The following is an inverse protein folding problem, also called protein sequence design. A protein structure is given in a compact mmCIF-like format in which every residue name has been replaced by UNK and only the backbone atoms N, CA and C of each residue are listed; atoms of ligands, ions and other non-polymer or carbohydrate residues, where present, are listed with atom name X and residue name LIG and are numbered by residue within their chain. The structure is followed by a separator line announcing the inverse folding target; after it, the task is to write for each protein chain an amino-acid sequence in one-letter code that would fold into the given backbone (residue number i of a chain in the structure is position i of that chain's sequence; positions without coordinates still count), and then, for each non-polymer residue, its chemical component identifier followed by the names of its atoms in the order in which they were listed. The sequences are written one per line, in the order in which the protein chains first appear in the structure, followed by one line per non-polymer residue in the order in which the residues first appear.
data_IF_049947941073
#
_entry.id   IF_049947941073
#
_cell.length_a   1.000
_cell.length_b   1.000
_cell.length_c   1.000
_cell.angle_alpha   90.00
_cell.angle_beta   90.00
_cell.angle_gamma   90.00
#
_symmetry.space_group_name_H-M   'P 1'
#
loop_
_entity.id
_entity.type
_entity.pdbx_description
1 polymer ?
#
# COMPACT_ATOMS: atom_id res chain seq x y z
N UNK A 1 0.16 -19.42 53.51
CA UNK A 1 -0.80 -18.76 52.58
C UNK A 1 -0.10 -17.98 51.38
N UNK A 2 0.44 -18.55 50.45
CA UNK A 2 1.04 -18.02 49.58
C UNK A 2 0.74 -18.62 48.13
N UNK A 3 0.46 -20.37 48.30
CA UNK A 3 -0.23 -21.00 46.99
C UNK A 3 -1.46 -20.85 46.45
N UNK A 4 -2.25 -20.35 47.28
CA UNK A 4 -3.95 -20.54 47.38
C UNK A 4 -4.04 -19.33 46.15
N UNK A 5 -3.67 -18.26 46.31
CA UNK A 5 -3.72 -16.81 45.79
C UNK A 5 -2.60 -17.12 44.85
N UNK A 6 -1.43 -17.72 43.90
CA UNK A 6 -1.12 -18.00 42.77
C UNK A 6 -1.80 -19.14 41.89
N UNK A 7 -2.63 -20.24 42.51
CA UNK A 7 -3.66 -20.98 41.49
C UNK A 7 -4.79 -20.15 40.96
N UNK A 8 -5.03 -19.59 41.87
CA UNK A 8 -6.23 -18.54 41.54
C UNK A 8 -6.07 -17.08 40.13
N UNK A 9 -4.36 -17.24 40.54
CA UNK A 9 -4.04 -15.96 39.41
C UNK A 9 -3.46 -17.40 37.60
N UNK A 10 -3.12 -18.07 38.19
CA UNK A 10 -3.27 -18.97 36.94
C UNK A 10 -4.26 -19.55 36.21
N UNK A 11 -5.45 -19.46 36.96
CA UNK A 11 -6.48 -20.04 36.51
C UNK A 11 -7.32 -18.89 35.83
N UNK A 12 -7.22 -17.48 36.18
CA UNK A 12 -7.87 -15.83 35.84
C UNK A 12 -6.80 -16.05 34.75
N UNK A 13 -5.58 -16.22 34.78
CA UNK A 13 -4.98 -16.27 33.61
C UNK A 13 -5.35 -16.82 32.10
N UNK A 14 -5.24 -18.61 32.49
CA UNK A 14 -6.16 -18.57 31.38
C UNK A 14 -7.43 -18.64 30.46
N UNK A 15 -8.05 -18.27 31.76
CA UNK A 15 -9.74 -17.64 31.27
C UNK A 15 -9.74 -16.69 30.77
N UNK A 16 -8.81 -15.56 30.91
CA UNK A 16 -8.27 -13.86 30.17
C UNK A 16 -7.55 -14.20 28.62
N UNK A 17 -7.09 -15.45 28.62
CA UNK A 17 -6.18 -15.71 27.51
C UNK A 17 -7.04 -16.55 26.46
N UNK A 18 -8.38 -16.96 26.97
CA UNK A 18 -9.79 -17.75 26.02
C UNK A 18 -10.16 -16.94 25.91
N UNK A 19 -10.25 -15.91 26.51
CA UNK A 19 -11.52 -14.58 26.27
C UNK A 19 -10.47 -13.36 24.91
N UNK A 20 -9.44 -13.72 24.52
CA UNK A 20 -8.81 -12.83 23.44
C UNK A 20 -8.71 -13.53 22.27
N UNK A 21 -9.17 -14.63 22.44
CA UNK A 21 -9.26 -15.87 20.97
C UNK A 21 -10.80 -15.38 20.67
N UNK A 22 -11.72 -14.73 20.92
CA UNK A 22 -13.02 -14.64 20.42
C UNK A 22 -13.58 -13.05 20.00
N UNK A 23 -12.52 -12.40 19.71
CA UNK A 23 -12.78 -11.22 19.16
C UNK A 23 -12.10 -11.02 17.99
N UNK A 24 -11.85 -11.73 17.22
CA UNK A 24 -10.94 -12.50 15.86
C UNK A 24 -12.31 -12.43 14.71
N UNK A 25 -13.42 -11.69 15.10
CA UNK A 25 -14.19 -11.72 14.07
C UNK A 25 -14.30 -10.09 13.77
N UNK A 26 -14.37 -9.86 12.40
CA UNK A 26 -13.89 -8.86 11.28
C UNK A 26 -12.56 -8.38 11.92
N UNK A 27 -11.75 -9.70 10.85
CA UNK A 27 -10.13 -8.98 10.42
C UNK A 27 -9.82 -7.25 10.64
N UNK A 28 -9.27 -6.70 11.33
CA UNK A 28 -9.05 -5.11 11.37
C UNK A 28 -9.26 -4.80 10.21
N UNK A 29 -9.69 -4.21 9.49
CA UNK A 29 -9.14 -3.72 8.15
C UNK A 29 -7.89 -3.14 8.04
N UNK A 30 -6.99 -3.98 7.53
CA UNK A 30 -5.70 -4.14 7.49
C UNK A 30 -5.46 -2.64 6.45
N UNK A 31 -4.95 -2.18 7.85
CA UNK A 31 -3.88 -0.83 7.32
C UNK A 31 -2.65 -1.17 6.80
N UNK A 32 -2.54 -2.74 6.17
CA UNK A 32 -1.22 -3.33 5.97
C UNK A 32 -1.49 -3.09 4.19
N UNK A 33 -2.85 -2.55 3.70
CA UNK A 33 -3.37 -2.65 2.01
C UNK A 33 -3.04 -1.35 1.71
N UNK A 34 -3.33 -0.11 2.54
CA UNK A 34 -3.26 1.42 2.20
C UNK A 34 -1.78 2.35 2.27
N UNK A 35 -0.69 1.29 3.01
CA UNK A 35 0.25 2.15 3.26
C UNK A 35 1.49 1.03 2.08
N UNK A 36 0.60 -0.02 1.04
CA UNK A 36 2.13 -0.32 0.30
C UNK A 36 2.61 0.36 -0.70
N UNK A 37 2.20 1.15 -1.53
CA UNK A 37 2.46 2.37 -2.16
C UNK A 37 3.00 3.39 -1.20
N UNK A 38 3.08 4.19 -0.42
CA UNK A 38 3.44 4.92 0.05
C UNK A 38 4.96 5.40 -0.26
N UNK A 39 5.41 4.24 0.22
CA UNK A 39 7.22 3.96 -0.18
C UNK A 39 7.58 4.20 -1.76
N UNK A 40 6.93 3.93 -2.79
CA UNK A 40 7.07 3.55 -4.06
C UNK A 40 6.67 5.69 -4.49
N UNK A 41 5.80 5.82 -4.29
CA UNK A 41 5.14 7.42 -4.24
C UNK A 41 5.99 8.41 -3.43
N UNK A 42 6.78 7.51 -2.19
CA UNK A 42 7.79 9.05 -2.31
C UNK A 42 9.06 8.97 -2.80
N UNK A 43 8.98 7.76 -3.86
CA UNK A 43 10.44 7.98 -4.86
C UNK A 43 9.63 8.81 -6.46
N UNK A 44 8.79 9.62 -6.32
CA UNK A 44 8.54 10.24 -7.26
C UNK A 44 8.82 11.37 -7.77
N UNK A 45 9.12 11.55 -8.72
CA UNK A 45 9.64 12.77 -9.01
C UNK A 45 8.13 13.92 -9.75
N UNK A 46 8.14 14.06 -8.56
CA UNK A 46 6.49 14.88 -8.76
C UNK A 46 7.15 16.56 -8.98
N UNK A 47 7.92 17.74 -9.27
CA UNK A 47 8.48 18.66 -9.90
C UNK A 47 8.58 18.09 -11.40
N UNK A 48 9.35 17.15 -11.68
CA UNK A 48 10.22 17.20 -13.48
C UNK A 48 9.39 15.98 -13.91
N UNK A 49 8.71 15.23 -13.26
CA UNK A 49 8.24 13.63 -14.23
C UNK A 49 6.67 13.45 -13.78
N UNK A 50 6.15 14.38 -12.86
CA UNK A 50 4.67 14.70 -13.26
C UNK A 50 4.33 15.35 -13.72
N UNK A 51 2.91 14.79 -14.97
CA UNK A 51 2.14 15.96 -15.67
C UNK A 51 1.12 16.33 -14.81
N UNK A 52 0.57 16.82 -14.64
CA UNK A 52 -0.76 17.35 -13.82
C UNK A 52 -2.11 17.12 -15.56
N UNK A 53 -3.04 17.13 -15.19
CA UNK A 53 -4.24 16.97 -16.16
C UNK A 53 -5.13 18.35 -15.87
N UNK A 54 -4.81 20.16 -16.15
CA UNK A 54 -5.19 20.60 -15.45
C UNK A 54 -5.20 21.09 -14.14
N UNK A 55 -6.30 22.07 -13.55
CA UNK A 55 -5.40 22.20 -12.43
C UNK A 55 -6.26 21.41 -11.16
N UNK A 56 -4.77 20.64 -10.82
CA UNK A 56 -5.51 19.83 -9.96
C UNK A 56 -5.31 19.89 -8.08
N UNK A 57 -4.81 21.14 -8.32
CA UNK A 57 -4.82 21.72 -6.61
C UNK A 57 -5.73 21.42 -5.96
N UNK A 58 -5.66 21.40 -4.65
CA UNK A 58 -6.47 20.39 -3.46
C UNK A 58 -5.76 21.27 -2.47
N UNK A 59 -7.29 20.99 -1.14
CA UNK A 59 -6.86 21.59 -0.12
C UNK A 59 -6.90 20.27 0.74
N UNK A 60 -6.03 20.17 1.69
CA UNK A 60 -5.99 18.79 2.61
C UNK A 60 -6.45 19.42 4.10
N UNK A 61 -6.55 18.26 4.84
CA UNK A 61 -7.31 18.40 6.31
C UNK A 61 -6.25 18.70 6.82
N UNK A 62 -4.89 18.92 6.21
CA UNK A 62 -3.95 19.50 7.61
C UNK A 62 -3.53 21.16 7.18
N UNK A 63 -4.90 21.68 6.22
CA UNK A 63 -4.88 23.06 5.71
C UNK A 63 -3.84 23.53 4.85
N UNK A 64 -3.17 22.53 4.73
CA UNK A 64 -2.26 22.56 3.42
C UNK A 64 -2.60 22.52 1.96
N UNK A 65 -2.32 23.39 1.06
CA UNK A 65 -2.47 23.28 -0.19
C UNK A 65 -1.41 22.40 -1.00
N UNK A 66 -1.93 21.46 -1.86
CA UNK A 66 -1.10 20.55 -2.72
C UNK A 66 -1.50 21.29 -3.95
N UNK A 67 -0.09 21.44 -4.72
CA UNK A 67 -0.42 21.71 -6.15
C UNK A 67 -0.70 20.82 -7.23
N UNK A 68 -0.51 19.89 -6.64
CA UNK A 68 -1.32 18.46 -7.67
C UNK A 68 -1.40 17.62 -6.90
N UNK A 69 -1.91 16.18 -7.69
CA UNK A 69 -2.43 15.02 -7.15
C UNK A 69 -0.88 14.43 -7.07
N UNK A 70 0.30 14.32 -7.34
CA UNK A 70 1.47 13.74 -7.23
C UNK A 70 2.00 14.74 -6.02
N UNK A 71 1.60 15.54 -5.46
CA UNK A 71 2.34 16.15 -3.77
C UNK A 71 1.62 15.87 -2.77
N UNK A 72 -0.11 15.72 -3.14
CA UNK A 72 -1.15 15.57 -2.25
C UNK A 72 -0.61 13.82 -2.23
N UNK A 73 -0.31 13.33 -3.17
CA UNK A 73 0.03 11.88 -2.47
C UNK A 73 1.05 11.40 -1.41
N UNK A 74 2.37 12.14 -1.89
CA UNK A 74 3.35 11.95 -1.60
C UNK A 74 3.01 12.93 0.63
N UNK A 75 2.35 13.82 0.29
CA UNK A 75 1.99 14.44 1.33
C UNK A 75 1.19 13.64 2.69
N UNK A 76 0.32 12.98 1.94
CA UNK A 76 -0.32 11.71 2.78
C UNK A 76 0.25 10.62 3.01
N UNK A 77 1.32 10.20 2.22
CA UNK A 77 2.46 9.47 2.81
C UNK A 77 3.24 9.37 3.62
N UNK A 78 3.74 10.84 3.64
CA UNK A 78 4.20 11.44 5.01
C UNK A 78 3.77 11.54 6.46
N UNK A 79 2.15 11.91 6.16
CA UNK A 79 1.06 12.19 7.38
C UNK A 79 0.29 11.28 6.48
N UNK A 80 -0.05 9.91 7.20
CA UNK A 80 -1.05 9.16 6.83
C UNK A 80 -2.81 9.77 7.38
N UNK A 81 -2.71 10.45 7.59
CA UNK A 81 -4.29 10.83 8.50
C UNK A 81 -4.59 12.39 7.86
N UNK A 82 -3.67 12.81 6.75
CA UNK A 82 -3.99 13.86 5.84
C UNK A 82 -5.36 13.45 4.82
N UNK A 83 -6.48 13.62 4.78
CA UNK A 83 -7.79 13.90 3.75
C UNK A 83 -7.61 14.68 3.17
N UNK A 84 -8.63 14.74 1.68
CA UNK A 84 -8.59 15.94 0.90
C UNK A 84 -10.09 16.25 1.54
N UNK A 85 -9.91 17.48 1.72
CA UNK A 85 -11.09 18.35 2.25
C UNK A 85 -12.20 19.06 0.93
N UNK A 86 -11.41 19.82 0.32
CA UNK A 86 -11.49 20.40 -1.26
C UNK A 86 -10.69 20.48 -2.69
N UNK A 87 -11.18 20.87 -3.46
CA UNK A 87 -10.56 21.21 -4.75
C UNK A 87 -10.73 22.42 -4.62
N UNK A 88 -8.52 23.20 -5.54
CA UNK A 88 -8.62 24.40 -4.97
C UNK A 88 -7.69 24.94 -3.68
N UNK A 89 -7.10 25.32 -4.01
CA UNK A 89 -5.82 26.14 -2.49
C UNK A 89 -7.15 26.51 -1.73
N UNK A 90 -6.34 25.78 -0.36
CA UNK A 90 -7.42 25.84 1.08
C UNK A 90 -7.20 27.55 1.08
N UNK A 91 -8.31 27.89 1.92
CA UNK A 91 -8.82 29.09 1.71
C UNK A 91 -7.46 30.18 2.67
N UNK A 92 -7.10 30.90 2.62
CA UNK A 92 -6.41 32.24 3.55
C UNK A 92 -7.65 33.27 3.65
N UNK A 93 -7.45 33.29 4.99
CA UNK A 93 -8.66 34.84 5.62
C UNK A 93 -7.66 35.27 4.90
N UNK A 94 -7.53 36.74 3.69
CA UNK A 94 -7.05 37.53 3.14
C UNK A 94 -6.70 37.27 1.71
N UNK A 95 -7.51 37.12 0.63
CA UNK A 95 -7.38 37.65 0.01
C UNK A 95 -8.65 36.85 -1.55
N UNK A 96 -9.24 37.88 -2.24
CA UNK A 96 -9.76 37.99 -3.53
C UNK A 96 -10.88 36.88 -4.17
N UNK A 97 -12.27 37.06 -4.16
CA UNK A 97 -13.38 36.73 -5.05
C UNK A 97 -13.65 35.86 -5.14
N UNK A 98 -14.61 35.18 -3.92
CA UNK A 98 -15.47 33.75 -4.34
C UNK A 98 -15.46 33.39 -5.57
N UNK A 99 -15.45 32.24 -6.15
CA UNK A 99 -15.93 31.60 -7.27
C UNK A 99 -17.51 31.47 -7.38
N UNK A 100 -18.21 32.05 -7.74
CA UNK A 100 -19.84 32.03 -7.93
C UNK A 100 -20.26 30.13 -8.46
N UNK A 101 -18.52 29.36 -8.21
CA UNK A 101 -18.90 27.42 -8.43
C UNK A 101 -18.46 27.06 -7.06
N UNK A 102 -18.71 27.05 -6.27
CA UNK A 102 -18.62 25.99 -5.33
C UNK A 102 -19.23 24.74 -5.75
N UNK A 103 -18.90 24.02 -6.80
CA UNK A 103 -19.86 23.30 -7.16
C UNK A 103 -20.24 22.22 -5.87
N UNK A 104 -20.92 22.28 -5.11
CA UNK A 104 -21.66 21.79 -4.21
C UNK A 104 -22.22 19.93 -4.63
N UNK A 105 -21.65 19.79 -5.74
CA UNK A 105 -21.54 18.08 -6.23
C UNK A 105 -20.76 17.68 -5.51
N UNK A 106 -20.95 16.67 -4.56
CA UNK A 106 -20.02 15.79 -3.65
C UNK A 106 -18.88 15.66 -5.04
N UNK A 107 -17.25 15.94 -4.89
CA UNK A 107 -16.59 15.14 -5.87
C UNK A 107 -16.63 13.52 -5.76
N UNK A 108 -16.98 13.08 -6.69
CA UNK A 108 -16.85 11.54 -6.63
C UNK A 108 -15.97 10.71 -5.90
N UNK A 109 -16.60 10.24 -5.17
CA UNK A 109 -15.31 9.52 -4.02
C UNK A 109 -14.87 9.05 -4.80
N UNK A 110 -13.45 9.59 -5.06
CA UNK A 110 -12.31 9.71 -5.36
C UNK A 110 -11.65 9.68 -4.07
N UNK A 111 -12.09 8.02 -3.23
CA UNK A 111 -11.64 8.05 -2.00
C UNK A 111 -10.03 8.67 -2.02
N UNK A 112 -10.12 9.29 -0.55
CA UNK A 112 -7.75 9.74 -0.67
C UNK A 112 -7.33 8.89 -1.17
N UNK A 113 -7.36 6.95 -0.80
CA UNK A 113 -7.09 5.99 -1.81
C UNK A 113 -6.39 5.99 -2.84
N UNK A 114 -7.59 6.23 -3.42
CA UNK A 114 -7.78 6.36 -4.89
C UNK A 114 -6.95 7.05 -5.55
N UNK A 115 -6.49 8.50 -5.14
CA UNK A 115 -5.62 9.34 -5.52
C UNK A 115 -4.12 8.87 -5.55
N UNK A 116 -4.11 8.19 -4.46
CA UNK A 116 -2.18 7.32 -4.15
C UNK A 116 -2.14 6.21 -5.36
N UNK A 117 -3.23 5.60 -5.53
CA UNK A 117 -3.50 4.70 -6.70
C UNK A 117 -3.39 4.95 -8.07
N UNK A 118 -4.18 5.87 -8.30
CA UNK A 118 -3.74 6.80 -9.79
C UNK A 118 -2.58 7.20 -9.43
N UNK A 119 -2.06 8.13 -8.63
CA UNK A 119 -0.95 8.37 -9.00
C UNK A 119 0.65 7.54 -9.52
N UNK A 120 0.55 6.86 -8.34
CA UNK A 120 1.06 5.79 -8.60
C UNK A 120 1.79 4.80 -9.94
N UNK A 121 0.26 4.40 -10.47
CA UNK A 121 -0.22 3.64 -11.12
C UNK A 121 0.06 4.51 -12.73
N UNK A 122 -0.56 5.81 -12.63
CA UNK A 122 0.21 6.53 -13.78
C UNK A 122 1.31 6.84 -14.08
N UNK A 123 1.92 6.94 -13.17
CA UNK A 123 3.85 7.69 -13.28
C UNK A 123 4.56 6.11 -13.69
N UNK A 124 4.13 5.05 -12.67
CA UNK A 124 5.04 3.68 -12.33
C UNK A 124 5.36 3.13 -13.75
N UNK A 125 7.01 3.25 -14.05
CA UNK A 125 7.64 2.75 -15.36
C UNK A 125 8.82 2.02 -14.49
N UNK A 126 8.88 0.70 -15.43
CA UNK A 126 9.72 -0.58 -14.69
C UNK A 126 11.32 0.34 -14.40
N UNK A 127 11.74 1.25 -15.16
CA UNK A 127 12.80 2.06 -14.87
C UNK A 127 13.05 2.69 -13.73
N UNK A 128 11.90 3.08 -13.06
CA UNK A 128 11.99 3.71 -12.32
C UNK A 128 11.91 3.02 -10.47
N UNK A 129 12.15 1.69 -11.13
CA UNK A 129 11.92 0.99 -9.47
C UNK A 129 13.32 0.27 -9.38
N UNK A 130 13.98 0.41 -7.78
CA UNK A 130 14.77 -0.12 -7.11
C UNK A 130 15.58 -1.34 -8.21
N UNK A 131 16.98 -1.81 -7.99
CA UNK A 131 17.08 -2.94 -8.64
C UNK A 131 17.63 -4.18 -7.29
N UNK A 132 17.32 -3.71 -6.19
CA UNK A 132 17.61 -4.78 -4.83
C UNK A 132 16.29 -5.77 -5.92
N UNK A 133 16.91 -7.18 -5.14
CA UNK A 133 16.26 -8.22 -4.86
C UNK A 133 15.62 -8.95 -3.87
N UNK A 134 14.67 -8.86 -3.53
CA UNK A 134 13.66 -9.13 -2.61
C UNK A 134 12.71 -9.56 -2.52
N UNK A 135 12.30 -10.70 -3.27
CA UNK A 135 11.80 -11.70 -4.49
C UNK A 135 10.36 -11.74 -3.45
N UNK A 136 9.22 -11.27 -4.56
CA UNK A 136 7.85 -11.44 -3.69
C UNK A 136 7.45 -12.83 -4.53
N UNK A 137 5.98 -13.67 -3.95
CA UNK A 137 5.36 -14.69 -4.97
C UNK A 137 4.30 -13.46 -4.90
N UNK A 138 3.54 -13.40 -6.01
CA UNK A 138 2.10 -13.47 -6.75
C UNK A 138 1.27 -14.68 -6.84
N UNK A 139 0.09 -14.30 -6.48
CA UNK A 139 -1.00 -15.01 -6.63
C UNK A 139 -1.32 -15.96 -7.72
N UNK A 140 -0.65 -15.50 -9.07
CA UNK A 140 -0.68 -15.62 -10.23
C UNK A 140 0.55 -16.75 -10.45
N UNK A 141 1.15 -16.94 -9.38
CA UNK A 141 2.27 -17.81 -9.14
C UNK A 141 3.51 -17.09 -9.86
N UNK A 142 3.73 -15.93 -10.01
CA UNK A 142 4.99 -15.31 -10.59
C UNK A 142 5.78 -14.61 -9.55
N UNK A 143 7.01 -14.53 -9.67
CA UNK A 143 8.22 -14.22 -9.22
C UNK A 143 8.26 -12.65 -9.39
N UNK A 144 8.13 -11.66 -8.48
CA UNK A 144 8.10 -10.15 -8.74
C UNK A 144 10.12 -9.74 -8.05
N UNK A 145 10.80 -9.11 -8.35
CA UNK A 145 11.85 -9.06 -8.13
C UNK A 145 11.79 -8.23 -7.04
N UNK A 146 11.09 -7.20 -6.67
CA UNK A 146 10.66 -6.88 -5.55
C UNK A 146 9.29 -6.35 -5.65
N UNK A 147 8.85 -5.31 -4.34
CA UNK A 147 7.96 -4.66 -3.80
C UNK A 147 7.28 -3.76 -5.32
N UNK A 148 8.28 -2.99 -5.65
CA UNK A 148 8.07 -2.05 -6.64
C UNK A 148 7.34 -2.43 -8.12
N UNK A 149 8.41 -3.57 -8.47
CA UNK A 149 7.32 -4.46 -9.64
C UNK A 149 6.19 -5.43 -9.35
N UNK A 150 6.05 -5.78 -7.91
CA UNK A 150 4.73 -6.37 -7.87
C UNK A 150 3.58 -5.29 -8.16
N UNK A 151 4.22 -3.88 -7.68
CA UNK A 151 2.98 -3.13 -7.67
C UNK A 151 2.95 -2.49 -8.91
N UNK A 152 3.24 -2.76 -9.60
CA UNK A 152 3.23 -2.42 -11.08
C UNK A 152 2.30 -3.12 -11.74
N UNK A 153 2.82 -4.20 -11.74
CA UNK A 153 1.63 -4.99 -12.50
C UNK A 153 0.35 -5.71 -11.35
N UNK A 154 0.22 -5.00 -10.18
CA UNK A 154 -1.29 -4.66 -9.22
C UNK A 154 -1.81 -3.49 -10.05
N UNK A 155 -1.41 -2.74 -10.32
CA UNK A 155 -2.18 -1.78 -11.55
C UNK A 155 -2.72 -1.77 -12.82
N UNK A 156 -2.35 -3.71 -12.79
CA UNK A 156 -3.19 -4.10 -14.21
C UNK A 156 -3.88 -4.74 -14.12
N UNK A 157 -3.46 -5.94 -12.75
CA UNK A 157 -4.21 -6.73 -11.76
C UNK A 157 -4.70 -6.62 -10.69
N UNK A 158 -6.02 -5.34 -10.10
CA UNK A 158 -6.42 -5.41 -8.96
C UNK A 158 -6.10 -6.24 -7.99
N UNK A 159 -6.59 -7.40 -8.66
CA UNK A 159 -6.84 -8.80 -7.34
C UNK A 159 -5.39 -9.25 -7.41
N UNK A 160 -4.37 -9.26 -7.64
CA UNK A 160 -2.89 -9.88 -7.71
C UNK A 160 -2.74 -9.54 -5.95
N UNK A 161 -2.31 -10.20 -5.05
CA UNK A 161 -2.14 -10.76 -3.85
C UNK A 161 -0.85 -11.38 -3.79
N UNK A 162 0.44 -11.09 -2.41
CA UNK A 162 1.02 -11.57 -2.44
C UNK A 162 1.00 -13.28 -1.72
N UNK A 163 1.48 -14.05 -2.36
CA UNK A 163 1.38 -15.24 -1.12
C UNK A 163 2.59 -16.16 -0.99
N UNK A 164 2.68 -17.01 -0.08
CA UNK A 164 4.00 -17.81 0.06
C UNK A 164 5.06 -18.41 -0.85
N UNK A 165 6.11 -17.85 -0.87
CA UNK A 165 7.58 -17.56 -1.78
C UNK A 165 7.04 -19.04 -2.38
N UNK A 166 6.91 -20.24 -1.60
CA UNK A 166 7.02 -21.66 -1.99
C UNK A 166 5.80 -22.18 -2.83
N UNK A 167 4.47 -21.38 -3.20
CA UNK A 167 3.38 -21.22 -4.42
C UNK A 167 3.72 -20.94 -5.94
N UNK A 168 5.17 -20.12 -6.13
CA UNK A 168 5.29 -19.56 -7.07
C UNK A 168 6.73 -20.89 -7.28
N UNK A 169 6.89 -21.69 -6.74
CA UNK A 169 7.86 -23.02 -6.83
C UNK A 169 7.30 -23.73 -8.60
N UNK A 170 7.63 -23.45 -9.13
CA UNK A 170 7.58 -23.84 -10.65
C UNK A 170 8.82 -24.44 -11.35
N UNK A 171 9.49 -24.65 -9.85
CA UNK A 171 11.16 -25.70 -10.70
C UNK A 171 11.01 -26.71 -9.87
N UNK A 172 10.89 -27.88 -9.74
CA UNK A 172 10.93 -28.89 -8.91
C UNK A 172 11.71 -29.24 -9.96
N UNK A 173 13.40 -29.14 -9.35
CA UNK A 173 14.16 -29.38 -10.15
C UNK A 173 13.94 -31.29 -10.51
N UNK A 174 13.69 -31.07 -11.66
CA UNK A 174 13.60 -32.65 -12.42
C UNK A 174 15.01 -33.02 -12.61
N UNK A 175 15.49 -33.52 -11.11
CA UNK A 175 16.49 -34.41 -11.12
C UNK A 175 16.23 -35.93 -11.45
N UNK A 176 15.34 -35.84 -13.16
CA UNK A 176 15.29 -36.79 -14.02
C UNK A 176 16.88 -37.23 -13.95
N UNK A 177 16.69 -38.73 -13.32
CA UNK A 177 18.03 -39.52 -13.83
C UNK A 177 19.23 -39.54 -14.91
N UNK A 178 20.05 -38.76 -14.67
CA UNK A 178 21.04 -39.47 -15.30
C UNK A 178 21.11 -40.95 -15.16
N UNK A 179 21.48 -41.74 -16.05
CA UNK A 179 21.89 -43.30 -16.64
C UNK A 179 23.55 -43.04 -15.91
N UNK A 180 23.95 -44.17 -15.06
CA UNK A 180 24.86 -44.39 -14.85
C UNK A 180 25.68 -44.53 -16.16
N UNK A 181 26.44 -44.14 -16.78
CA UNK A 181 27.46 -44.57 -17.51
C UNK A 181 28.93 -43.79 -17.28
N UNK A 182 29.46 -44.30 -16.59
CA UNK A 182 31.32 -44.09 -16.50
C UNK A 182 30.93 -45.10 -14.82
N UNK A 183 31.94 -46.86 -15.55
CA UNK A 183 32.23 -47.15 -16.43
C UNK A 183 33.89 -47.01 -15.96
N UNK A 184 34.19 -48.60 -14.69
CA UNK A 184 35.27 -48.90 -14.31
C UNK A 184 36.67 -49.20 -15.60
N UNK A 185 37.09 -48.80 -14.62
CA UNK A 185 38.82 -49.11 -15.80
C UNK A 185 39.99 -48.66 -14.79
#
# INVERSE_FOLDING_TARGET
MKIHRIMLFLLTFRTLFLLQVVLALDFPIQWETISSLCSQVLMLHCNDGYVADGDERLCGSDGETYLNFCFYAQGRCRKPDTTMEYFGPCMNSSTVDLPDTISSTPPPRTTTQDIIVQVFCSQATLDSCPINLDPLCGTDGKFYRNECFFAIEKCSQTSLQTQELEMCSTVKHETTLLPSIFGKK
#
